data_IF_806179895842
#
_entry.id   IF_806179895842
#
_cell.length_a   1.000
_cell.length_b   1.000
_cell.length_c   1.000
_cell.angle_alpha   90.00
_cell.angle_beta   90.00
_cell.angle_gamma   90.00
#
_symmetry.space_group_name_H-M   'P 1'
#
loop_
_entity.id
_entity.type
_entity.pdbx_description
1 polymer ?
#
# COMPACT_ATOMS: atom_id res chain seq x y z
N UNK A 1 3.02 -36.79 11.00
CA UNK A 1 4.27 -36.02 11.64
C UNK A 1 4.38 -35.66 10.18
N UNK A 2 4.02 -34.11 9.68
CA UNK A 2 4.05 -33.43 8.58
C UNK A 2 5.38 -32.74 8.47
N UNK A 3 6.92 -33.13 8.21
CA UNK A 3 7.55 -32.39 7.85
C UNK A 3 7.65 -30.60 8.29
N UNK A 4 8.58 -29.79 9.00
CA UNK A 4 8.67 -28.67 8.33
C UNK A 4 8.51 -27.68 7.65
N UNK A 5 8.91 -28.36 6.31
CA UNK A 5 9.21 -27.97 4.74
C UNK A 5 7.86 -28.00 4.06
N UNK A 6 7.23 -29.13 4.59
CA UNK A 6 5.73 -29.26 4.09
C UNK A 6 4.92 -28.33 4.29
N UNK A 7 4.85 -27.69 5.82
CA UNK A 7 4.21 -26.43 5.90
C UNK A 7 4.21 -25.28 5.03
N UNK A 8 5.81 -25.04 4.83
CA UNK A 8 6.22 -23.86 4.11
C UNK A 8 5.52 -23.93 2.57
N UNK A 9 5.55 -24.85 2.59
CA UNK A 9 4.63 -25.32 0.75
C UNK A 9 3.50 -24.68 0.69
N UNK A 10 2.67 -24.45 1.97
CA UNK A 10 1.15 -24.33 1.54
C UNK A 10 1.11 -22.74 2.18
N UNK A 11 2.06 -21.81 2.81
CA UNK A 11 2.24 -20.39 3.39
C UNK A 11 1.89 -19.67 2.11
N UNK A 12 1.37 -18.46 2.27
CA UNK A 12 1.18 -17.91 0.70
C UNK A 12 1.25 -16.25 1.74
N UNK A 13 2.22 -15.57 0.59
CA UNK A 13 2.39 -14.32 0.72
C UNK A 13 0.92 -13.32 1.25
N UNK A 14 0.81 -12.15 2.09
CA UNK A 14 -0.51 -11.97 2.78
C UNK A 14 -0.35 -9.99 2.47
N UNK A 15 -1.57 -9.74 1.70
CA UNK A 15 -1.81 -8.36 1.53
C UNK A 15 -2.95 -7.50 1.85
N UNK A 16 -2.64 -6.84 2.43
CA UNK A 16 -3.32 -5.63 3.29
C UNK A 16 -4.10 -4.40 2.38
N UNK A 17 -5.49 -4.57 2.16
CA UNK A 17 -5.29 -3.33 1.33
C UNK A 17 -6.61 -2.40 2.29
N UNK A 18 -5.67 -0.99 2.65
CA UNK A 18 -6.59 -0.01 2.85
C UNK A 18 -6.96 0.95 1.89
N UNK A 19 -7.93 1.45 2.49
CA UNK A 19 -9.03 2.22 1.91
C UNK A 19 -9.84 2.91 2.78
N UNK A 20 -10.00 4.18 2.24
CA UNK A 20 -11.36 5.03 2.64
C UNK A 20 -13.05 4.93 2.92
N UNK A 21 -13.75 4.85 3.73
CA UNK A 21 -14.82 4.83 3.49
C UNK A 21 -15.61 4.92 2.24
N UNK A 22 -15.09 5.99 1.62
CA UNK A 22 -15.91 6.74 0.55
C UNK A 22 -15.33 5.17 -0.99
N UNK A 23 -14.10 4.72 -0.72
CA UNK A 23 -14.30 3.50 -1.69
C UNK A 23 -14.76 2.01 -1.36
N UNK A 24 -15.48 2.40 -0.25
CA UNK A 24 -16.27 0.89 0.05
C UNK A 24 -17.07 0.56 -1.13
N UNK A 25 -17.72 -0.56 -0.88
CA UNK A 25 -18.73 -1.81 -1.38
C UNK A 25 -17.92 -2.55 -2.58
N UNK A 26 -18.28 -1.93 -4.07
CA UNK A 26 -18.39 -3.19 -5.49
C UNK A 26 -16.62 -2.62 -6.02
N UNK A 27 -16.24 -1.27 -5.35
CA UNK A 27 -14.81 -1.05 -5.53
C UNK A 27 -13.70 -1.93 -4.53
N UNK A 28 -14.02 -2.48 -3.75
CA UNK A 28 -13.16 -3.48 -2.74
C UNK A 28 -13.58 -4.67 -3.58
N UNK A 29 -14.72 -5.17 -3.28
CA UNK A 29 -14.43 -6.71 -4.44
C UNK A 29 -13.34 -6.53 -5.16
N UNK A 30 -13.94 -5.48 -6.41
CA UNK A 30 -12.95 -5.39 -8.01
C UNK A 30 -11.66 -5.40 -7.77
N UNK A 31 -11.26 -4.65 -6.31
CA UNK A 31 -9.68 -4.64 -5.81
C UNK A 31 -9.33 -6.01 -5.48
N UNK A 32 -9.81 -7.13 -4.51
CA UNK A 32 -9.70 -8.33 -4.45
C UNK A 32 -9.42 -9.03 -5.33
N UNK A 33 -10.30 -9.42 -6.26
CA UNK A 33 -10.08 -10.06 -7.52
C UNK A 33 -9.30 -10.09 -7.88
N UNK A 34 -7.98 -9.17 -8.50
CA UNK A 34 -6.67 -9.22 -8.65
C UNK A 34 -5.72 -10.01 -7.66
N UNK A 35 -6.10 -9.68 -7.31
CA UNK A 35 -4.91 -9.93 -5.52
C UNK A 35 -5.46 -11.52 -5.54
N UNK A 36 -6.18 -12.36 -5.39
CA UNK A 36 -7.22 -13.42 -5.53
C UNK A 36 -6.37 -14.30 -6.26
N UNK A 37 -6.75 -13.45 -7.59
CA UNK A 37 -5.78 -14.77 -8.67
C UNK A 37 -4.52 -14.46 -9.05
N UNK A 38 -3.76 -13.77 -8.38
CA UNK A 38 -2.67 -13.19 -8.16
C UNK A 38 -2.13 -14.37 -6.87
N UNK A 39 -2.63 -15.21 -6.20
CA UNK A 39 -2.53 -16.37 -5.41
C UNK A 39 -2.18 -15.60 -3.87
N UNK A 40 -2.76 -14.42 -3.52
CA UNK A 40 -2.37 -13.34 -2.30
C UNK A 40 -3.25 -13.62 -1.46
N UNK A 41 -3.14 -14.15 0.27
CA UNK A 41 -4.01 -14.10 0.78
C UNK A 41 -4.25 -12.44 1.17
N UNK A 42 -5.36 -12.22 0.85
CA UNK A 42 -5.77 -10.60 0.77
C UNK A 42 -6.65 -10.05 2.05
N UNK A 43 -6.77 -9.44 3.06
CA UNK A 43 -7.66 -8.55 3.73
C UNK A 43 -7.95 -6.82 3.62
N UNK A 44 -8.96 -6.59 3.57
CA UNK A 44 -9.58 -5.21 3.29
C UNK A 44 -9.43 -4.66 4.83
N UNK A 45 -9.26 -3.37 4.80
CA UNK A 45 -9.00 -2.60 6.29
C UNK A 45 -9.76 -1.15 6.04
N UNK A 46 -11.30 -0.79 5.55
CA UNK A 46 -11.78 0.44 6.08
C UNK A 46 -11.34 1.41 7.05
N UNK A 47 -10.99 2.34 6.72
CA UNK A 47 -10.20 3.50 7.54
C UNK A 47 -11.07 3.95 8.26
N UNK A 48 -11.57 3.99 9.79
CA UNK A 48 -11.90 4.80 10.44
C UNK A 48 -11.95 6.27 10.32
N UNK A 49 -13.16 6.90 11.30
CA UNK A 49 -12.96 8.46 11.00
C UNK A 49 -11.33 8.40 11.52
N UNK A 50 -11.22 8.09 12.95
CA UNK A 50 -9.97 8.67 13.43
C UNK A 50 -8.88 8.52 12.90
N UNK A 51 -8.68 7.47 12.00
CA UNK A 51 -7.43 7.27 11.43
C UNK A 51 -7.14 8.23 9.40
N UNK A 52 -8.66 8.48 9.24
CA UNK A 52 -8.90 9.41 8.47
C UNK A 52 -8.35 10.98 8.87
N UNK A 53 -8.49 11.43 10.22
CA UNK A 53 -8.19 12.75 10.39
C UNK A 53 -6.85 12.41 11.03
N UNK A 54 -6.23 11.12 11.80
CA UNK A 54 -5.01 11.59 12.15
C UNK A 54 -4.24 10.39 12.66
N UNK A 55 -2.96 10.65 11.90
CA UNK A 55 -1.78 9.33 12.03
C UNK A 55 -1.55 8.52 13.70
N UNK A 56 -1.80 9.19 14.19
CA UNK A 56 -1.66 8.87 15.54
C UNK A 56 -2.76 8.04 16.13
N UNK A 57 -3.83 7.90 15.75
CA UNK A 57 -5.30 6.78 15.77
C UNK A 57 -5.16 6.11 14.26
N UNK A 58 -4.50 6.53 13.30
CA UNK A 58 -4.47 5.15 12.27
C UNK A 58 -3.75 4.13 12.61
N UNK A 59 -1.73 4.49 13.13
CA UNK A 59 -0.83 3.62 13.07
C UNK A 59 -1.54 2.35 14.29
N UNK A 60 -1.90 2.49 15.49
CA UNK A 60 -2.36 1.33 16.49
C UNK A 60 -3.72 0.37 15.70
N UNK A 61 -4.24 1.57 15.13
CA UNK A 61 -5.39 0.63 14.44
C UNK A 61 -4.73 -0.43 12.92
N UNK A 62 -3.82 0.65 12.32
CA UNK A 62 -3.29 -0.46 11.19
C UNK A 62 -2.42 -1.71 11.80
N UNK A 63 -1.80 -1.36 13.12
CA UNK A 63 -1.13 -2.29 13.35
C UNK A 63 -1.92 -3.87 13.77
N UNK A 64 -3.40 -3.69 14.39
CA UNK A 64 -4.44 -4.48 14.59
C UNK A 64 -5.24 -5.17 13.51
N UNK A 65 -4.87 -4.44 12.32
CA UNK A 65 -5.14 -5.30 11.15
C UNK A 65 -4.34 -5.96 10.64
N UNK A 66 -3.01 -5.56 10.17
CA UNK A 66 -1.67 -5.82 10.19
C UNK A 66 -1.48 -7.36 10.93
N UNK A 67 -1.75 -7.56 12.04
CA UNK A 67 -1.78 -8.45 12.94
C UNK A 67 -2.84 -9.68 12.81
N UNK A 68 -4.01 -9.08 12.47
CA UNK A 68 -4.97 -9.93 12.42
C UNK A 68 -4.81 -10.77 10.86
N UNK A 69 -4.60 -10.24 9.78
CA UNK A 69 -3.83 -10.43 8.63
C UNK A 69 -2.96 -11.86 8.89
N UNK A 70 -1.90 -11.51 9.62
CA UNK A 70 -0.57 -12.26 10.25
C UNK A 70 -0.98 -13.36 11.10
N UNK A 71 -2.44 -13.62 11.43
CA UNK A 71 -2.76 -14.84 12.28
C UNK A 71 -3.69 -15.73 11.48
N UNK A 72 -3.87 -15.07 10.27
CA UNK A 72 -5.06 -16.35 9.27
C UNK A 72 -4.34 -17.33 8.99
N UNK A 73 -5.11 -18.57 8.78
CA UNK A 73 -4.60 -20.17 8.01
C UNK A 73 -3.91 -19.90 7.01
N UNK A 74 -2.67 -20.53 6.62
CA UNK A 74 -2.42 -19.99 5.70
C UNK A 74 -1.58 -18.92 5.19
N UNK A 75 -1.07 -17.52 6.00
CA UNK A 75 -0.56 -16.63 5.67
C UNK A 75 0.91 -16.86 6.13
N UNK A 76 1.82 -16.52 5.10
CA UNK A 76 3.54 -16.54 5.56
C UNK A 76 3.85 -15.25 6.54
N UNK A 77 4.19 -15.52 7.57
CA UNK A 77 4.14 -14.19 8.43
C UNK A 77 5.07 -13.32 8.25
N UNK A 78 6.16 -13.69 7.33
CA UNK A 78 7.34 -12.74 6.74
C UNK A 78 7.38 -12.10 5.41
N UNK A 79 6.59 -12.89 4.98
CA UNK A 79 5.67 -12.32 3.32
C UNK A 79 4.47 -11.67 3.16
N UNK A 80 4.41 -10.27 4.25
CA UNK A 80 3.45 -9.29 4.11
C UNK A 80 3.69 -7.94 3.27
N UNK A 81 2.73 -7.86 2.62
CA UNK A 81 2.81 -6.56 2.18
C UNK A 81 1.28 -5.55 2.42
N UNK A 82 1.63 -4.52 2.18
CA UNK A 82 0.17 -3.11 1.75
C UNK A 82 -0.08 -2.51 0.91
N UNK A 83 -1.14 -2.53 0.47
CA UNK A 83 -1.23 -1.51 -0.32
C UNK A 83 -2.79 -0.45 -0.05
N UNK A 84 -2.36 0.71 -0.43
CA UNK A 84 -3.39 1.20 -0.49
C UNK A 84 -3.39 2.61 -0.98
N UNK A 85 -4.71 3.18 -0.91
CA UNK A 85 -5.52 4.09 -1.88
C UNK A 85 -5.85 5.34 -1.34
N UNK A 86 -5.41 6.54 -1.82
CA UNK A 86 -5.47 7.62 -1.27
C UNK A 86 -5.15 8.34 -0.14
N UNK A 87 -5.76 8.52 1.23
CA UNK A 87 -5.67 8.58 2.43
C UNK A 87 -4.85 6.87 3.12
N UNK A 88 -5.59 5.92 2.66
CA UNK A 88 -5.04 4.37 2.48
C UNK A 88 -3.26 4.31 2.20
N UNK A 89 -3.58 4.94 1.25
CA UNK A 89 -1.84 4.80 0.43
C UNK A 89 -0.91 5.69 1.74
N UNK A 90 -1.43 7.14 1.75
CA UNK A 90 -0.69 7.86 2.88
C UNK A 90 0.18 7.33 4.04
N UNK A 91 -1.32 5.87 4.67
CA UNK A 91 -1.20 5.42 5.41
C UNK A 91 -0.44 4.02 5.66
N UNK A 92 -0.42 3.66 4.51
CA UNK A 92 0.36 2.16 4.18
C UNK A 92 1.83 2.41 3.98
N UNK A 93 2.30 3.71 3.78
CA UNK A 93 3.83 4.05 4.10
C UNK A 93 4.08 4.71 5.29
N UNK A 94 3.43 5.16 5.40
CA UNK A 94 3.70 5.37 7.25
C UNK A 94 3.67 4.02 8.38
N UNK A 95 2.87 3.11 7.77
CA UNK A 95 2.99 1.77 8.52
C UNK A 95 4.19 1.29 8.25
N UNK A 96 4.67 0.89 6.87
CA UNK A 96 5.94 0.30 6.54
C UNK A 96 7.13 1.18 7.29
N UNK A 97 7.15 2.18 7.41
CA UNK A 97 8.01 3.22 8.03
C UNK A 97 8.15 2.67 9.45
N UNK A 98 7.25 2.32 10.01
CA UNK A 98 6.73 1.58 11.56
C UNK A 98 6.95 -0.05 12.04
N UNK A 99 6.83 -0.87 10.82
CA UNK A 99 6.63 -1.85 10.70
C UNK A 99 7.35 -2.81 9.87
N UNK A 100 8.02 -3.84 9.90
CA UNK A 100 8.78 -4.30 9.08
C UNK A 100 7.89 -5.72 8.28
N UNK A 101 7.68 -5.17 6.92
CA UNK A 101 6.77 -4.89 5.68
C UNK A 101 7.57 -5.64 4.10
N UNK A 102 7.39 -6.55 3.46
CA UNK A 102 8.14 -6.88 2.38
C UNK A 102 7.87 -5.66 1.15
N UNK A 103 6.53 -5.71 1.29
CA UNK A 103 6.16 -4.78 0.17
C UNK A 103 5.39 -3.42 0.39
N UNK A 104 5.34 -2.72 -0.17
CA UNK A 104 4.17 -1.23 0.11
C UNK A 104 3.96 -0.95 -1.07
N UNK A 105 2.85 -0.58 -1.34
CA UNK A 105 2.14 0.24 -2.09
C UNK A 105 0.93 1.44 -1.80
N UNK A 106 1.82 2.84 -2.47
CA UNK A 106 0.82 4.02 -2.39
C UNK A 106 0.04 4.13 -3.53
N UNK A 107 -1.17 4.24 -3.69
CA UNK A 107 -1.76 4.85 -4.79
C UNK A 107 -2.31 6.02 -4.85
N UNK A 108 -2.03 7.10 -5.11
CA UNK A 108 -2.43 8.36 -4.97
C UNK A 108 -2.60 9.35 -3.36
N UNK A 109 -1.32 8.60 -2.37
CA UNK A 109 -1.08 9.13 -1.48
C UNK A 109 -0.27 10.13 -1.13
N UNK A 110 -0.33 11.14 -0.31
CA UNK A 110 0.49 12.14 -0.20
C UNK A 110 1.56 11.57 0.89
N UNK A 111 2.24 12.44 0.78
CA UNK A 111 3.36 11.94 1.64
C UNK A 111 4.01 13.60 2.56
N UNK A 112 3.33 14.80 1.81
CA UNK A 112 3.47 16.08 2.85
C UNK A 112 2.02 16.38 2.93
N UNK A 113 1.88 16.51 4.62
CA UNK A 113 1.13 17.11 5.03
C UNK A 113 0.96 18.66 5.19
N UNK A 114 -0.25 19.06 4.82
CA UNK A 114 -0.33 20.92 4.58
C UNK A 114 0.35 21.37 5.73
N UNK A 115 0.42 20.49 7.26
CA UNK A 115 0.61 21.17 8.25
C UNK A 115 0.73 19.96 9.38
N UNK A 116 1.14 20.27 10.06
CA UNK A 116 1.87 19.12 11.21
C UNK A 116 1.18 19.89 12.49
N UNK A 117 0.41 19.02 13.37
CA UNK A 117 0.21 18.83 14.22
C UNK A 117 -0.68 17.88 15.33
N UNK A 118 -0.73 17.57 16.98
CA UNK A 118 -0.98 16.70 17.80
C UNK A 118 -1.26 15.67 17.00
N UNK A 119 -2.11 15.52 15.86
CA UNK A 119 -2.81 13.78 15.07
C UNK A 119 -1.81 13.51 14.27
N UNK A 120 -1.06 14.85 13.31
CA UNK A 120 -0.58 14.48 12.19
C UNK A 120 1.49 14.98 12.56
N UNK A 121 2.22 14.33 13.93
CA UNK A 121 3.02 15.48 14.43
C UNK A 121 4.22 15.30 13.53
N UNK A 122 4.34 14.46 12.18
CA UNK A 122 5.60 14.46 11.34
C UNK A 122 5.08 14.37 9.83
N UNK A 123 5.78 14.53 9.07
CA UNK A 123 5.67 14.68 7.55
C UNK A 123 6.20 12.91 7.26
N UNK A 124 5.08 12.28 6.55
CA UNK A 124 5.22 10.67 6.20
C UNK A 124 6.75 10.68 5.28
N UNK A 125 7.00 11.84 4.58
CA UNK A 125 8.52 11.72 4.11
C UNK A 125 9.89 12.06 5.20
N UNK A 126 9.74 12.45 6.49
CA UNK A 126 10.46 12.11 6.66
C UNK A 126 11.17 11.13 7.72
N UNK A 127 10.22 10.12 7.52
CA UNK A 127 9.78 8.76 8.26
C UNK A 127 10.53 7.73 6.89
N UNK A 128 10.82 8.19 5.75
CA UNK A 128 10.99 7.49 4.59
C UNK A 128 12.17 6.54 4.28
N UNK A 129 13.42 7.12 5.28
CA UNK A 129 14.49 6.27 5.27
C UNK A 129 14.26 5.10 6.46
N UNK A 130 13.46 4.76 7.05
CA UNK A 130 13.28 3.49 8.21
C UNK A 130 12.10 2.57 6.62
N UNK A 131 11.68 2.68 6.18
CA UNK A 131 11.29 1.36 4.67
C UNK A 131 12.31 0.63 5.19
N UNK A 132 11.46 -0.74 5.51
CA UNK A 132 12.48 -1.91 5.28
C UNK A 132 11.99 -3.06 4.01
N UNK A 133 11.10 -2.23 3.47
CA UNK A 133 10.74 -3.20 2.26
C UNK A 133 10.86 -2.14 0.72
N UNK A 134 10.64 -3.14 0.04
CA UNK A 134 10.25 -2.10 -1.19
C UNK A 134 9.04 -1.29 -1.44
N UNK A 135 9.03 -0.31 -2.40
CA UNK A 135 8.31 0.67 -2.04
C UNK A 135 7.64 0.98 -3.63
N UNK A 136 6.71 0.89 -3.95
CA UNK A 136 5.80 1.30 -5.06
C UNK A 136 4.58 2.60 -5.07
N UNK A 137 5.58 3.56 -5.17
CA UNK A 137 4.24 4.82 -5.80
C UNK A 137 3.33 5.21 -7.07
N UNK A 138 2.26 4.72 -6.98
CA UNK A 138 1.69 5.19 -7.96
C UNK A 138 0.67 6.32 -8.38
N UNK A 139 1.27 7.48 -9.14
CA UNK A 139 0.27 8.81 -9.14
C UNK A 139 -0.04 9.28 -10.33
N UNK A 140 -1.19 10.03 -10.20
CA UNK A 140 -1.62 10.56 -11.15
C UNK A 140 -0.93 12.02 -11.74
N UNK A 141 -0.86 12.15 -13.13
CA UNK A 141 -0.29 13.08 -13.53
C UNK A 141 -1.39 14.22 -13.64
N UNK A 142 -2.31 14.26 -13.54
CA UNK A 142 -2.96 15.46 -12.22
C UNK A 142 -3.95 15.02 -11.23
N UNK A 143 -2.85 14.62 -10.13
CA UNK A 143 -3.25 13.81 -9.09
C UNK A 143 -3.37 14.83 -7.72
N UNK A 144 -3.16 14.07 -7.26
CA UNK A 144 -3.02 15.30 -5.51
C UNK A 144 -1.55 15.01 -5.40
N UNK A 145 -0.29 13.98 -5.47
CA UNK A 145 1.02 14.59 -5.46
C UNK A 145 1.49 14.71 -6.57
N UNK A 146 1.55 16.06 -5.92
CA UNK A 146 2.60 17.04 -7.66
C UNK A 146 3.88 16.78 -7.80
N UNK A 147 4.53 17.36 -9.34
CA UNK A 147 5.93 17.02 -9.44
C UNK A 147 6.59 17.01 -8.42
N UNK A 148 6.46 18.82 -7.59
CA UNK A 148 8.12 19.07 -6.84
C UNK A 148 7.65 17.61 -5.39
N UNK A 149 6.27 17.08 -5.19
CA UNK A 149 6.27 16.01 -3.92
C UNK A 149 7.15 14.77 -4.46
N UNK A 150 6.67 14.64 -5.44
CA UNK A 150 7.43 13.41 -6.31
C UNK A 150 8.81 13.27 -5.94
N UNK A 151 9.52 14.86 -6.54
CA UNK A 151 11.02 14.89 -6.76
C UNK A 151 11.07 14.67 -5.35
N UNK A 152 10.64 15.57 -4.55
CA UNK A 152 11.36 15.32 -2.88
C UNK A 152 11.20 13.55 -2.59
N UNK A 153 10.08 12.84 -2.67
CA UNK A 153 9.85 11.55 -2.27
C UNK A 153 11.06 10.70 -3.23
N UNK A 154 11.59 10.73 -4.10
CA UNK A 154 12.47 10.34 -5.26
C UNK A 154 13.60 10.68 -3.99
N UNK A 155 14.15 11.91 -3.88
CA UNK A 155 15.11 12.43 -3.26
C UNK A 155 15.66 11.81 -1.72
N UNK A 156 14.58 11.78 -1.62
CA UNK A 156 14.66 11.02 0.21
C UNK A 156 14.55 9.56 0.21
N UNK A 157 14.21 8.51 -0.64
CA UNK A 157 14.20 7.49 -1.25
C UNK A 157 15.36 6.88 -1.99
N UNK A 158 15.91 7.60 -2.91
CA UNK A 158 17.44 7.55 -3.54
C UNK A 158 18.37 7.30 -2.19
N UNK A 159 18.11 7.60 -1.28
CA UNK A 159 19.42 7.75 -0.08
C UNK A 159 19.02 6.54 0.56
N UNK A 160 17.76 5.59 0.52
CA UNK A 160 17.67 4.41 1.19
C UNK A 160 18.19 3.09 0.54
N UNK A 161 19.02 1.80 0.81
CA UNK A 161 18.99 1.01 0.66
C UNK A 161 17.93 -0.21 -0.12
N UNK A 162 16.78 0.49 -0.30
CA UNK A 162 15.88 -0.19 -0.68
C UNK A 162 15.31 0.22 -2.00
N UNK A 163 14.77 -1.16 -2.77
CA UNK A 163 14.36 -1.30 -3.83
C UNK A 163 13.38 -0.09 -4.15
N UNK A 164 12.80 1.50 -4.71
CA UNK A 164 11.63 1.78 -4.62
C UNK A 164 11.50 2.41 -5.96
N UNK A 165 10.18 2.64 -6.54
CA UNK A 165 9.46 2.78 -7.64
C UNK A 165 8.45 3.95 -7.38
N UNK A 166 8.77 4.94 -8.45
CA UNK A 166 7.67 5.82 -8.92
C UNK A 166 7.04 5.55 -10.13
N UNK A 167 6.39 5.64 -9.89
CA UNK A 167 4.95 5.59 -11.17
C UNK A 167 4.44 6.92 -11.57
N UNK A 168 4.21 7.88 -12.67
CA UNK A 168 3.72 9.11 -12.92
C UNK A 168 2.21 8.08 -13.75
N UNK A 169 1.27 8.24 -13.77
CA UNK A 169 0.14 7.77 -15.13
C UNK A 169 -0.07 8.68 -15.84
N UNK A 170 0.24 8.89 -16.95
CA UNK A 170 -0.16 10.18 -18.04
C UNK A 170 -1.20 10.23 -18.31
N UNK A 171 -1.32 11.56 -17.97
CA UNK A 171 -2.90 12.06 -18.50
C UNK A 171 -4.23 11.28 -17.31
N UNK A 172 -3.96 10.67 -16.53
CA UNK A 172 -4.76 10.43 -15.28
C UNK A 172 -5.12 11.60 -14.54
N UNK A 173 -6.40 11.54 -14.13
CA UNK A 173 -6.92 12.71 -13.05
C UNK A 173 -7.28 11.47 -11.61
N UNK A 174 -7.18 12.35 -10.75
CA UNK A 174 -7.08 12.26 -9.49
C UNK A 174 -8.69 11.49 -9.51
N UNK A 175 -8.13 10.05 -8.87
CA UNK A 175 -8.95 9.31 -8.20
C UNK A 175 -9.16 8.43 -9.86
N UNK A 176 -8.67 8.33 -10.90
CA UNK A 176 -9.00 7.68 -11.83
C UNK A 176 -9.22 6.39 -11.83
N UNK A 177 -8.75 5.94 -10.59
CA UNK A 177 -8.72 4.19 -10.75
C UNK A 177 -10.30 3.60 -9.53
N UNK A 178 -11.07 4.87 -9.29
CA UNK A 178 -12.54 4.81 -8.80
C UNK A 178 -13.45 4.81 -10.06
N UNK A 179 -13.96 3.86 -9.90
CA UNK A 179 -15.43 3.44 -11.14
C UNK A 179 -17.11 4.20 -10.85
N UNK A 180 -17.00 4.77 -9.90
CA UNK A 180 -18.23 5.78 -9.36
C UNK A 180 -17.78 6.61 -9.68
N UNK A 181 -16.48 7.54 -9.69
CA UNK A 181 -15.89 8.80 -9.81
C UNK A 181 -15.97 9.31 -11.38
N UNK A 182 -15.96 10.62 -11.94
CA UNK A 182 -15.56 11.40 -12.82
C UNK A 182 -14.50 10.96 -13.58
N UNK A 183 -13.76 10.74 -12.82
CA UNK A 183 -12.25 10.81 -13.25
C UNK A 183 -11.76 9.51 -13.86
N UNK A 184 -12.51 8.40 -13.79
CA UNK A 184 -12.77 7.14 -13.79
C UNK A 184 -11.63 6.84 -15.45
N UNK A 185 -10.82 6.02 -15.59
CA UNK A 185 -10.08 5.59 -16.24
C UNK A 185 -10.06 4.31 -16.28
N UNK A 186 -11.43 3.26 -17.22
CA UNK A 186 -10.54 1.86 -17.08
C UNK A 186 -9.07 1.22 -17.86
N UNK A 187 -8.78 2.00 -18.88
CA UNK A 187 -7.59 1.59 -19.40
C UNK A 187 -6.40 1.91 -18.35
N UNK A 188 -6.55 2.79 -17.73
CA UNK A 188 -5.24 2.85 -16.70
C UNK A 188 -5.44 2.87 -15.32
N UNK A 189 -6.94 2.15 -15.21
CA UNK A 189 -6.93 1.12 -13.73
C UNK A 189 -6.05 0.05 -14.06
N UNK A 190 -6.38 -0.71 -15.32
CA UNK A 190 -5.98 -1.62 -16.05
C UNK A 190 -4.39 -2.01 -15.34
N UNK A 191 -3.70 -0.90 -15.99
CA UNK A 191 -2.34 -0.88 -15.96
C UNK A 191 -1.79 -0.65 -14.67
N UNK A 192 -2.75 0.30 -13.63
CA UNK A 192 -1.90 0.14 -12.45
C UNK A 192 -2.35 -0.73 -11.86
N UNK A 193 -3.45 -1.67 -12.07
CA UNK A 193 -3.18 -3.01 -11.33
C UNK A 193 -2.27 -4.42 -11.59
N UNK A 194 -2.01 -4.48 -13.10
CA UNK A 194 -0.77 -5.08 -13.83
C UNK A 194 0.37 -4.66 -13.10
N UNK A 195 0.73 -3.29 -13.04
CA UNK A 195 2.10 -2.27 -12.35
C UNK A 195 2.02 -3.37 -10.59
N UNK A 196 1.22 -2.75 -10.17
CA UNK A 196 0.73 -3.33 -8.92
C UNK A 196 1.53 -4.52 -8.23
N UNK A 197 0.65 -5.74 -8.95
CA UNK A 197 0.32 -7.50 -9.31
C UNK A 197 1.95 -7.79 -9.37
N UNK A 198 2.86 -7.36 -10.28
CA UNK A 198 3.99 -7.68 -10.68
C UNK A 198 4.77 -7.09 -9.69
N UNK A 199 4.85 -5.72 -9.49
CA UNK A 199 5.33 -5.20 -8.10
C UNK A 199 5.38 -6.53 -6.98
N UNK A 200 4.23 -6.76 -6.27
CA UNK A 200 4.17 -7.62 -5.17
C UNK A 200 4.15 -8.76 -5.47
N UNK A 201 4.53 -9.26 -6.76
CA UNK A 201 5.10 -10.71 -7.11
C UNK A 201 6.39 -10.86 -7.00
N UNK A 202 7.21 -9.86 -7.36
CA UNK A 202 8.24 -9.93 -7.67
C UNK A 202 8.95 -9.42 -5.59
N UNK A 203 7.91 -9.17 -5.07
CA UNK A 203 8.60 -8.31 -3.78
C UNK A 203 7.78 -9.28 -2.82
N UNK A 204 7.13 -10.18 -2.81
CA UNK A 204 6.49 -11.26 -1.92
C UNK A 204 6.69 -12.57 -2.14
N UNK A 205 7.80 -12.58 -3.20
CA UNK A 205 8.22 -14.29 -3.57
C UNK A 205 8.95 -14.56 -2.30
N UNK A 206 9.01 -15.94 -2.47
CA UNK A 206 9.50 -16.67 -1.37
C UNK A 206 10.86 -16.35 -1.74
N UNK A 207 11.98 -16.28 -0.86
CA UNK A 207 13.49 -15.83 -0.73
C UNK A 207 13.78 -17.32 -1.50
N UNK A 208 14.42 -17.37 -2.51
CA UNK A 208 15.20 -18.09 -3.09
C UNK A 208 16.21 -18.45 -2.73
N UNK A 209 16.74 -19.59 -1.95
CA UNK A 209 17.82 -20.32 -1.37
C UNK A 209 19.25 -20.31 -2.50
#
# INVERSE_FOLDING_TARGET
MTSPDSKRELERAAVLLLHEPALAGGWVEAAFEPLGCAGFVASAHELSKDALESDRRALPELDRALEALRKLPGVDRERLGVLGFGRGGTLAFLLGCTRRLAALVDVEGPVLHPALSPERPTQPLELGLNLEGAFLGVFAERGAVGAEERGLLHGRLSSAARPFELVVVPGAGRGFFDPRGASYDAARTEELWARVLVFLHEHLAPESD
#
